data_IF_526134808444
#
_entry.id   IF_526134808444
#
_cell.length_a   1.000
_cell.length_b   1.000
_cell.length_c   1.000
_cell.angle_alpha   90.00
_cell.angle_beta   90.00
_cell.angle_gamma   90.00
#
_symmetry.space_group_name_H-M   'P 1'
#
loop_
_entity.id
_entity.type
_entity.pdbx_description
1 polymer ?
#
# COMPACT_ATOMS: atom_id res chain seq x y z
N UNK A 1 -9.33 -21.89 -0.19
CA UNK A 1 -7.86 -22.18 0.20
C UNK A 1 -7.07 -21.11 1.37
N UNK A 2 -7.30 -22.10 2.94
CA UNK A 2 -6.72 -21.45 4.28
C UNK A 2 -5.41 -21.35 4.13
N UNK A 3 -4.65 -19.93 4.77
CA UNK A 3 -3.21 -20.42 4.93
C UNK A 3 -2.44 -21.41 5.39
N UNK A 4 -3.70 -22.12 6.55
CA UNK A 4 -3.12 -23.48 7.42
C UNK A 4 -2.78 -25.07 6.08
N UNK A 5 -3.81 -24.26 4.85
CA UNK A 5 -3.24 -25.41 3.97
C UNK A 5 -1.84 -25.52 3.19
N UNK A 6 -0.99 -24.58 3.46
CA UNK A 6 0.06 -24.98 3.09
C UNK A 6 1.20 -24.99 4.24
N UNK A 7 2.28 -26.03 3.56
CA UNK A 7 3.20 -26.42 4.46
C UNK A 7 4.65 -25.11 4.58
N UNK A 8 4.83 -25.18 3.06
CA UNK A 8 6.14 -24.52 2.59
C UNK A 8 6.35 -24.10 1.53
N UNK A 9 7.27 -23.21 0.82
CA UNK A 9 6.77 -22.45 -0.62
C UNK A 9 6.72 -20.92 -0.61
N UNK A 10 6.75 -20.48 -1.52
CA UNK A 10 6.75 -19.04 -1.97
C UNK A 10 5.42 -18.64 -1.52
N UNK A 11 4.27 -19.32 -1.75
CA UNK A 11 2.89 -18.65 -2.02
C UNK A 11 2.49 -18.72 -0.26
N UNK A 12 2.99 -19.77 0.99
CA UNK A 12 3.18 -19.69 2.04
C UNK A 12 3.46 -17.92 2.76
N UNK A 13 5.05 -17.76 1.90
CA UNK A 13 5.41 -16.54 2.32
C UNK A 13 4.78 -14.88 2.19
N UNK A 14 4.26 -15.56 0.91
CA UNK A 14 3.57 -13.83 0.11
C UNK A 14 1.84 -14.08 1.03
N UNK A 15 1.23 -15.35 1.05
CA UNK A 15 0.00 -15.17 1.92
C UNK A 15 0.14 -14.47 3.72
N UNK A 16 1.13 -15.34 4.52
CA UNK A 16 1.87 -15.43 5.28
C UNK A 16 1.75 -13.38 5.68
N UNK A 17 2.71 -12.83 4.71
CA UNK A 17 2.94 -11.77 4.58
C UNK A 17 1.53 -10.06 4.89
N UNK A 18 0.49 -11.10 3.63
CA UNK A 18 -0.33 -10.55 3.58
C UNK A 18 -1.68 -10.23 4.70
N UNK A 19 -1.29 -11.62 5.51
CA UNK A 19 -1.78 -11.41 6.83
C UNK A 19 -1.74 -10.99 7.93
N UNK A 20 -0.54 -10.41 7.96
CA UNK A 20 0.36 -9.39 9.04
C UNK A 20 -0.79 -8.35 8.71
N UNK A 21 -0.83 -7.66 7.61
CA UNK A 21 -1.99 -6.54 7.59
C UNK A 21 -3.45 -6.56 7.85
N UNK A 22 -4.08 -7.66 8.27
CA UNK A 22 -5.42 -8.02 8.78
C UNK A 22 -5.54 -7.14 10.15
N UNK A 23 -6.89 -6.26 10.25
CA UNK A 23 -7.23 -5.55 10.84
C UNK A 23 -6.40 -4.15 10.93
N UNK A 24 -5.60 -3.68 10.29
CA UNK A 24 -5.41 -2.84 9.86
C UNK A 24 -5.47 -1.61 8.68
N UNK A 25 -5.41 -0.70 8.09
CA UNK A 25 -5.73 0.84 7.85
C UNK A 25 -4.24 1.33 6.92
N UNK A 26 -4.39 0.79 5.40
CA UNK A 26 -3.50 1.20 4.60
C UNK A 26 -4.07 2.44 4.57
N UNK A 27 -2.86 3.14 4.69
CA UNK A 27 -3.50 4.97 3.65
C UNK A 27 -3.03 5.33 2.13
N UNK A 28 -3.55 5.87 1.20
CA UNK A 28 -2.49 6.26 0.01
C UNK A 28 -1.86 8.20 0.78
N UNK A 29 -0.74 7.71 -0.17
CA UNK A 29 0.09 9.17 0.41
C UNK A 29 0.67 9.37 -0.96
N UNK A 30 0.69 11.10 -1.37
CA UNK A 30 1.84 11.30 -2.25
C UNK A 30 2.66 12.05 -1.85
N UNK A 31 3.10 12.34 -0.31
CA UNK A 31 4.74 13.01 0.16
C UNK A 31 4.51 12.47 1.67
N UNK A 32 6.05 12.44 1.82
CA UNK A 32 7.03 12.08 2.53
C UNK A 32 6.13 12.53 3.91
N UNK A 33 5.50 13.82 4.30
CA UNK A 33 4.49 14.64 5.28
C UNK A 33 3.20 13.64 5.29
N UNK A 34 2.88 13.45 4.02
CA UNK A 34 1.07 12.36 4.56
C UNK A 34 1.70 10.94 5.16
N UNK A 35 3.05 10.28 4.50
CA UNK A 35 3.45 9.47 5.35
C UNK A 35 3.56 9.04 6.26
N UNK A 36 4.35 10.43 6.79
CA UNK A 36 4.41 10.62 8.48
C UNK A 36 3.15 10.78 9.25
N UNK A 37 2.71 11.75 8.63
CA UNK A 37 1.08 11.83 9.66
C UNK A 37 0.17 10.34 8.93
N UNK A 38 0.25 9.31 8.68
CA UNK A 38 -0.19 8.08 8.08
C UNK A 38 0.30 7.48 9.13
N UNK A 39 1.71 7.26 9.54
CA UNK A 39 2.19 6.38 10.87
C UNK A 39 1.86 6.83 12.02
N UNK A 40 1.95 8.15 11.72
CA UNK A 40 1.51 8.95 13.28
C UNK A 40 0.00 8.40 13.57
N UNK A 41 -1.04 8.41 12.60
CA UNK A 41 -2.44 8.00 12.98
C UNK A 41 -2.49 6.82 12.94
N UNK A 42 -1.06 5.69 12.86
CA UNK A 42 -1.60 4.14 13.36
C UNK A 42 -1.61 3.32 11.80
N UNK A 43 -1.31 4.02 10.77
CA UNK A 43 -1.53 3.38 9.27
C UNK A 43 -0.53 1.74 9.78
N UNK A 44 -0.75 0.85 9.08
CA UNK A 44 -0.22 -0.28 9.08
C UNK A 44 0.68 -0.32 7.87
N UNK A 45 0.31 -0.11 7.20
CA UNK A 45 1.37 0.44 5.44
C UNK A 45 1.00 1.27 4.99
N UNK A 46 1.46 1.94 3.90
CA UNK A 46 1.43 3.20 3.35
C UNK A 46 1.20 2.92 1.51
N UNK A 47 0.51 3.57 1.23
CA UNK A 47 0.38 3.79 -0.59
C UNK A 47 0.75 4.62 -1.07
N UNK A 48 2.36 4.41 -1.75
CA UNK A 48 3.06 5.56 -2.50
C UNK A 48 2.20 5.43 -3.69
N UNK A 49 1.73 7.22 -3.77
CA UNK A 49 1.16 7.28 -5.31
C UNK A 49 1.65 8.47 -6.04
N UNK A 50 1.21 8.23 -7.16
CA UNK A 50 1.49 9.84 -7.97
C UNK A 50 0.76 11.30 -7.82
N UNK A 51 -0.76 10.67 -7.47
CA UNK A 51 -1.67 11.45 -6.90
C UNK A 51 -2.64 10.50 -6.50
N UNK A 52 -3.66 11.09 -5.33
CA UNK A 52 -4.73 10.89 -5.17
C UNK A 52 -5.79 10.48 -5.70
N UNK A 53 -6.56 9.08 -5.60
CA UNK A 53 -7.47 8.28 -6.84
C UNK A 53 -8.58 9.82 -7.24
N UNK A 54 -9.07 10.55 -6.04
CA UNK A 54 -9.87 11.73 -6.58
C UNK A 54 -8.99 12.85 -7.10
N UNK A 55 -8.09 12.90 -7.07
CA UNK A 55 -7.66 13.81 -7.96
C UNK A 55 -7.10 13.39 -9.78
N UNK A 56 -6.59 12.10 -9.29
CA UNK A 56 -6.48 11.42 -10.70
C UNK A 56 -8.17 11.40 -11.56
N UNK A 57 -9.30 11.82 -11.30
CA UNK A 57 -10.29 11.53 -11.41
C UNK A 57 -10.88 12.71 -12.40
N UNK A 58 -10.38 13.89 -11.10
CA UNK A 58 -10.58 15.57 -11.44
C UNK A 58 -9.85 15.66 -12.77
N UNK A 59 -8.52 15.44 -12.70
CA UNK A 59 -7.48 15.94 -13.66
C UNK A 59 -7.60 15.50 -15.08
N UNK A 60 -8.46 13.26 -15.02
CA UNK A 60 -8.77 13.16 -15.97
C UNK A 60 -7.10 12.78 -16.80
N UNK A 61 -6.90 12.09 -18.14
CA UNK A 61 -5.57 11.58 -18.86
C UNK A 61 -5.29 10.34 -18.32
N UNK A 62 -3.91 10.21 -18.29
CA UNK A 62 -3.42 8.88 -18.23
C UNK A 62 -2.96 8.98 -16.40
N UNK A 63 -3.07 7.80 -15.88
CA UNK A 63 -2.20 7.41 -14.76
C UNK A 63 -1.31 7.13 -14.67
N UNK A 64 -0.26 6.79 -14.15
CA UNK A 64 1.03 5.66 -14.15
C UNK A 64 1.63 5.91 -13.05
N UNK A 65 2.78 4.30 -12.92
CA UNK A 65 3.31 4.36 -11.61
C UNK A 65 3.66 5.68 -11.16
N UNK A 66 3.99 5.48 -9.82
CA UNK A 66 4.88 6.75 -9.01
C UNK A 66 6.50 6.56 -9.85
N UNK A 67 7.04 7.65 -9.25
CA UNK A 67 8.50 7.68 -9.65
C UNK A 67 9.19 7.21 -9.10
N UNK A 68 9.94 5.86 -9.24
CA UNK A 68 10.53 5.43 -8.12
C UNK A 68 11.47 6.06 -6.65
N UNK A 69 12.07 7.18 -7.40
CA UNK A 69 12.68 8.10 -6.34
C UNK A 69 11.60 8.78 -5.64
N UNK A 70 10.57 8.66 -5.92
CA UNK A 70 9.55 8.95 -4.55
C UNK A 70 9.54 8.29 -3.61
N UNK A 71 9.29 6.62 -4.15
CA UNK A 71 8.92 5.60 -3.45
C UNK A 71 9.92 4.85 -2.96
N UNK A 72 11.27 4.67 -3.04
CA UNK A 72 12.19 4.76 -2.43
C UNK A 72 12.82 5.16 -1.11
#
# INVERSE_FOLDING_TARGET
MKIEDFRHGTELLKRGFASLQKGGVIMDVTSVEQARIAEDAGAIAVMALHAVPADIRKAGGVARMADPAVVS
#
